data_IF_016455851647
#
_entry.id   IF_016455851647
#
_cell.length_a   1.000
_cell.length_b   1.000
_cell.length_c   1.000
_cell.angle_alpha   90.00
_cell.angle_beta   90.00
_cell.angle_gamma   90.00
#
_symmetry.space_group_name_H-M   'P 1'
#
loop_
_entity.id
_entity.type
_entity.pdbx_description
1 polymer ?
#
# COMPACT_ATOMS: atom_id res chain seq x y z
N UNK A 1 1.46 16.21 8.00
CA UNK A 1 2.96 16.68 7.40
C UNK A 1 4.25 15.96 7.24
N UNK A 2 4.77 14.55 6.49
CA UNK A 2 6.00 14.11 6.45
C UNK A 2 6.70 14.27 5.38
N UNK A 3 6.93 15.22 4.77
CA UNK A 3 7.74 16.18 3.98
C UNK A 3 9.39 15.88 4.36
N UNK A 4 9.97 16.01 5.31
CA UNK A 4 11.10 15.89 6.33
C UNK A 4 11.35 14.30 6.05
N UNK A 5 11.13 13.34 6.03
CA UNK A 5 10.72 11.80 5.99
C UNK A 5 10.72 11.76 4.46
N UNK A 6 10.08 12.23 3.88
CA UNK A 6 10.18 12.26 2.51
C UNK A 6 11.72 12.29 1.88
N UNK A 7 12.02 13.45 1.85
CA UNK A 7 13.08 14.60 1.49
C UNK A 7 14.25 13.08 2.19
N UNK A 8 14.38 12.87 2.97
CA UNK A 8 15.74 12.01 3.67
C UNK A 8 15.23 10.18 2.66
N UNK A 9 14.30 9.82 2.63
CA UNK A 9 13.61 8.45 2.22
C UNK A 9 13.78 8.67 0.43
N UNK A 10 13.67 9.63 0.17
CA UNK A 10 13.79 9.62 -0.82
C UNK A 10 15.43 9.51 -1.96
N UNK A 11 15.91 10.38 -1.06
CA UNK A 11 17.70 10.45 -1.42
C UNK A 11 18.21 8.91 -1.41
N UNK A 12 17.97 8.25 -0.17
CA UNK A 12 18.19 6.85 0.05
C UNK A 12 17.52 6.17 -0.82
N UNK A 13 16.50 6.16 -1.27
CA UNK A 13 15.78 4.95 -1.83
C UNK A 13 16.07 5.24 -3.37
N UNK A 14 16.73 7.09 -3.59
CA UNK A 14 17.05 7.10 -5.14
C UNK A 14 18.57 6.67 -5.84
N UNK A 15 19.37 5.17 -5.31
CA UNK A 15 20.33 4.84 -5.75
C UNK A 15 20.12 3.14 -6.03
N UNK A 16 21.02 2.82 -6.93
CA UNK A 16 21.51 1.80 -7.36
C UNK A 16 21.41 0.71 -6.48
N UNK A 17 21.98 1.22 -5.30
CA UNK A 17 22.33 0.64 -4.26
C UNK A 17 21.11 0.39 -3.18
N UNK A 18 20.09 1.23 -3.23
CA UNK A 18 19.28 0.69 -1.90
C UNK A 18 19.05 -0.73 -1.88
N UNK A 19 18.77 -0.65 -0.75
CA UNK A 19 18.25 -1.53 0.15
C UNK A 19 17.19 -1.94 1.39
N UNK A 20 16.48 -2.85 1.43
CA UNK A 20 16.04 -2.98 2.70
C UNK A 20 16.86 -2.84 3.82
N UNK A 21 18.31 -3.24 3.90
CA UNK A 21 19.11 -2.83 5.19
C UNK A 21 20.08 -1.64 5.34
N UNK A 22 19.74 -0.67 4.38
CA UNK A 22 19.57 0.66 4.36
C UNK A 22 18.50 1.58 4.76
N UNK A 23 17.55 0.90 4.70
CA UNK A 23 16.17 1.47 4.73
C UNK A 23 16.09 1.40 6.23
N UNK A 24 15.90 -0.01 6.72
CA UNK A 24 16.21 -0.43 7.99
C UNK A 24 16.97 0.60 8.83
N UNK A 25 18.26 0.39 8.37
CA UNK A 25 19.04 1.46 9.45
C UNK A 25 18.79 2.68 9.55
N UNK A 26 18.12 3.47 8.50
CA UNK A 26 17.22 4.70 8.57
C UNK A 26 16.35 4.82 9.43
N UNK A 27 15.17 4.09 9.86
CA UNK A 27 14.29 3.81 10.67
C UNK A 27 14.51 3.54 11.72
N UNK A 28 16.32 3.05 12.01
CA UNK A 28 16.98 2.48 13.54
C UNK A 28 17.74 3.55 14.09
N UNK A 29 17.74 4.03 12.98
CA UNK A 29 18.52 6.35 13.27
C UNK A 29 17.14 6.92 13.95
N UNK A 30 16.02 6.80 13.88
CA UNK A 30 14.88 7.28 14.41
C UNK A 30 14.70 6.73 15.78
N UNK A 31 13.96 5.67 15.69
CA UNK A 31 13.91 4.73 16.65
C UNK A 31 15.22 3.35 16.99
N UNK A 32 15.85 3.51 17.95
CA UNK A 32 16.86 2.29 17.62
C UNK A 32 16.61 0.66 18.27
N UNK A 33 15.42 0.91 19.25
CA UNK A 33 14.52 -0.51 19.39
C UNK A 33 12.99 -0.10 18.53
N UNK A 34 12.65 -0.04 17.29
CA UNK A 34 12.12 -0.08 16.42
C UNK A 34 11.91 -1.69 15.82
N UNK A 35 10.72 -2.28 16.07
CA UNK A 35 10.26 -3.05 15.84
C UNK A 35 10.35 -3.61 13.98
N UNK A 36 11.52 -4.11 13.37
CA UNK A 36 11.41 -4.05 11.83
C UNK A 36 12.41 -4.60 11.35
N UNK A 37 12.15 -5.46 10.67
CA UNK A 37 12.87 -6.54 10.08
C UNK A 37 13.11 -6.16 8.41
N UNK A 38 13.59 -6.88 7.55
CA UNK A 38 13.54 -6.93 6.40
C UNK A 38 14.58 -8.21 5.56
N UNK A 39 14.11 -8.54 4.95
CA UNK A 39 14.96 -10.15 4.13
C UNK A 39 14.69 -10.18 2.62
N UNK A 40 15.22 -10.89 2.02
CA UNK A 40 15.37 -11.24 0.75
C UNK A 40 13.71 -11.81 0.40
N UNK A 41 12.92 -11.52 -0.61
CA UNK A 41 11.92 -12.31 -0.82
C UNK A 41 12.17 -12.24 -2.43
N UNK A 42 12.16 -13.96 -3.17
CA UNK A 42 12.73 -14.39 -4.33
C UNK A 42 11.49 -14.94 -4.99
N UNK A 43 11.42 -14.38 -5.74
CA UNK A 43 10.43 -14.30 -7.34
C UNK A 43 10.50 -15.07 -7.94
N UNK A 44 9.66 -15.51 -9.22
CA UNK A 44 10.38 -16.56 -10.94
C UNK A 44 10.95 -15.68 -11.80
N UNK A 45 10.81 -13.85 -11.71
CA UNK A 45 11.75 -12.86 -12.07
C UNK A 45 12.46 -11.96 -11.52
N UNK A 46 12.94 -12.57 -10.15
CA UNK A 46 14.25 -11.83 -9.39
C UNK A 46 13.92 -11.77 -7.85
N UNK A 47 14.67 -10.86 -7.41
CA UNK A 47 14.43 -10.93 -5.51
C UNK A 47 14.15 -9.80 -5.49
N UNK A 48 13.43 -9.14 -4.24
CA UNK A 48 13.29 -7.69 -3.59
C UNK A 48 13.88 -8.27 -2.36
N UNK A 49 14.05 -6.88 -1.18
CA UNK A 49 14.03 -6.89 -0.45
C UNK A 49 12.58 -6.39 0.64
N UNK A 50 11.85 -7.38 1.19
CA UNK A 50 10.65 -7.18 1.94
C UNK A 50 10.94 -6.20 3.30
N UNK A 51 10.39 -5.25 3.17
CA UNK A 51 10.80 -4.98 4.88
C UNK A 51 9.33 -4.45 5.64
N UNK A 52 8.94 -5.13 6.53
CA UNK A 52 8.02 -4.83 7.52
C UNK A 52 8.33 -4.13 8.99
N UNK A 53 7.43 -3.28 9.21
CA UNK A 53 7.07 -2.59 10.48
C UNK A 53 5.98 -2.71 11.24
N UNK A 54 6.71 -3.06 12.40
CA UNK A 54 5.40 -2.68 13.66
C UNK A 54 5.49 -1.75 14.53
N UNK A 55 4.61 -0.72 14.75
CA UNK A 55 4.64 0.29 15.68
C UNK A 55 3.70 -0.13 16.56
N UNK A 56 3.95 -0.61 18.01
CA UNK A 56 2.93 -0.66 18.95
C UNK A 56 1.95 0.34 19.27
N UNK A 57 0.80 0.59 19.36
CA UNK A 57 -0.05 1.46 20.01
C UNK A 57 0.15 1.21 21.57
N UNK A 58 -0.88 2.44 22.44
CA UNK A 58 -0.46 2.65 23.56
C UNK A 58 -1.78 1.57 24.47
N UNK A 59 -2.73 1.33 23.52
CA UNK A 59 -4.11 0.41 23.83
C UNK A 59 -4.15 -0.75 22.59
N UNK A 60 -3.12 -0.99 22.00
CA UNK A 60 -2.49 -1.77 20.64
C UNK A 60 -2.71 -3.33 21.54
N UNK A 61 -2.50 -4.60 20.39
CA UNK A 61 -2.60 -5.89 20.66
C UNK A 61 -1.45 -6.18 20.93
N UNK A 62 -0.44 -5.49 20.55
CA UNK A 62 1.15 -5.44 20.60
C UNK A 62 1.45 -5.66 22.24
N UNK A 63 0.75 -4.66 22.62
CA UNK A 63 0.94 -4.54 24.39
C UNK A 63 -0.37 -5.14 24.84
N UNK A 64 -1.49 -6.63 25.07
CA UNK A 64 -1.98 -6.68 25.40
C UNK A 64 -3.78 -5.73 25.41
N UNK A 65 -3.60 -4.69 24.66
CA UNK A 65 -5.19 -3.91 24.45
C UNK A 65 -6.02 -4.48 23.70
N UNK A 66 -6.77 -3.87 23.01
CA UNK A 66 -7.87 -4.10 22.28
C UNK A 66 -7.97 -3.26 21.12
N UNK A 67 -7.34 -2.19 21.10
CA UNK A 67 -7.42 -1.35 19.72
C UNK A 67 -6.98 -1.72 18.29
N UNK A 68 -7.45 -1.35 17.50
CA UNK A 68 -7.59 -2.25 16.43
C UNK A 68 -6.46 -2.10 15.54
N UNK A 69 -5.58 -3.37 14.86
CA UNK A 69 -4.50 -2.81 14.13
C UNK A 69 -4.56 -2.60 12.58
N UNK A 70 -4.29 -0.99 12.16
CA UNK A 70 -4.44 -1.18 10.70
C UNK A 70 -3.08 -1.37 9.92
N UNK A 71 -3.57 -1.91 8.65
CA UNK A 71 -2.17 -1.67 7.65
C UNK A 71 -1.80 -0.71 6.85
N UNK A 72 -0.81 0.01 6.75
CA UNK A 72 0.01 0.74 5.89
C UNK A 72 0.89 0.07 4.84
N UNK A 73 0.18 -0.33 3.77
CA UNK A 73 0.69 -0.95 2.28
C UNK A 73 1.52 -0.26 1.59
N UNK A 74 2.18 -0.36 1.09
CA UNK A 74 3.48 0.35 0.06
C UNK A 74 3.29 -0.64 -1.21
N UNK A 75 2.74 -0.54 -2.44
CA UNK A 75 2.20 -1.06 -3.82
C UNK A 75 3.45 -0.32 -4.85
N UNK A 76 3.99 -1.69 -5.49
CA UNK A 76 4.89 -1.19 -6.63
C UNK A 76 5.27 -2.40 -7.43
N UNK A 77 5.93 -2.01 -8.76
CA UNK A 77 6.58 -3.21 -9.34
C UNK A 77 8.25 -2.92 -8.68
N UNK A 78 8.62 -1.64 -8.81
CA UNK A 78 9.86 -1.58 -7.95
C UNK A 78 10.92 0.16 -7.84
N UNK A 79 11.72 0.29 -7.28
CA UNK A 79 12.26 2.12 -7.31
C UNK A 79 13.05 2.47 -8.06
N UNK A 80 13.61 1.44 -9.12
CA UNK A 80 14.23 1.66 -10.45
C UNK A 80 13.77 0.77 -11.01
N UNK A 81 14.13 1.20 -12.65
CA UNK A 81 14.09 0.18 -13.39
C UNK A 81 15.60 0.42 -14.38
N UNK A 82 16.32 0.16 -13.68
CA UNK A 82 17.88 -0.03 -14.17
C UNK A 82 18.69 -0.61 -14.33
N UNK A 83 19.44 -0.81 -15.97
CA UNK A 83 20.20 0.58 -16.33
C UNK A 83 19.05 1.05 -17.20
N UNK A 84 17.80 0.40 -17.76
CA UNK A 84 17.10 0.96 -18.65
C UNK A 84 16.54 2.66 -18.72
N UNK A 85 16.27 2.56 -17.39
CA UNK A 85 15.89 4.40 -16.80
C UNK A 85 16.51 4.40 -15.47
N UNK A 86 17.78 5.46 -15.32
CA UNK A 86 18.60 5.93 -14.55
C UNK A 86 17.38 6.39 -13.70
N UNK A 87 17.74 6.40 -12.16
CA UNK A 87 17.17 7.26 -11.28
C UNK A 87 15.74 6.63 -10.43
N UNK A 88 15.36 7.19 -9.47
CA UNK A 88 14.15 6.75 -9.18
C UNK A 88 12.71 6.87 -10.06
N UNK A 89 11.93 5.41 -10.03
CA UNK A 89 10.74 5.89 -11.06
C UNK A 89 9.59 6.31 -10.49
N UNK A 90 8.66 6.24 -11.33
CA UNK A 90 7.41 7.09 -10.57
C UNK A 90 6.48 5.55 -10.17
N UNK A 91 6.76 4.40 -10.27
CA UNK A 91 6.31 3.32 -9.52
C UNK A 91 6.63 3.35 -7.83
N UNK A 92 7.82 3.55 -7.94
CA UNK A 92 8.41 3.92 -6.60
C UNK A 92 7.59 4.56 -5.38
N UNK A 93 6.84 5.45 -6.04
CA UNK A 93 6.15 6.28 -4.93
C UNK A 93 5.31 5.41 -3.59
N UNK A 94 4.68 4.52 -4.08
CA UNK A 94 3.88 3.56 -3.00
C UNK A 94 5.31 3.44 -1.76
N UNK A 95 5.98 2.79 -1.95
CA UNK A 95 6.82 2.20 -1.00
C UNK A 95 7.46 3.40 -0.52
N UNK A 96 7.68 4.42 -1.15
CA UNK A 96 8.44 5.62 -0.37
C UNK A 96 7.27 6.50 0.45
N UNK A 97 5.79 6.64 0.47
CA UNK A 97 5.16 7.11 1.20
C UNK A 97 4.58 5.90 2.30
N UNK A 98 4.75 4.64 2.26
CA UNK A 98 4.85 3.84 3.00
C UNK A 98 5.82 3.70 4.32
N UNK A 99 7.47 4.34 3.64
CA UNK A 99 8.47 4.19 4.43
C UNK A 99 8.36 5.81 5.10
N UNK A 100 7.66 6.65 4.40
CA UNK A 100 7.97 7.59 5.37
C UNK A 100 6.86 8.01 6.57
N UNK A 101 5.85 7.16 5.92
CA UNK A 101 4.79 7.04 7.02
C UNK A 101 5.30 6.69 8.17
N UNK A 102 5.79 5.20 8.14
CA UNK A 102 6.59 4.46 9.13
C UNK A 102 7.99 5.49 10.20
N UNK A 103 8.51 6.02 9.50
CA UNK A 103 9.32 7.24 9.66
C UNK A 103 9.08 8.12 10.76
N UNK A 104 7.63 9.12 9.82
CA UNK A 104 7.01 10.02 10.66
C UNK A 104 6.61 8.92 12.05
N UNK A 105 5.68 7.99 11.95
CA UNK A 105 5.34 7.53 12.84
C UNK A 105 6.04 7.20 14.60
N UNK A 106 7.08 6.99 13.72
CA UNK A 106 8.57 6.24 15.26
C UNK A 106 9.21 7.67 15.50
N UNK A 107 9.06 8.24 14.49
CA UNK A 107 9.44 9.87 15.34
C UNK A 107 8.60 10.57 15.70
N UNK A 108 7.05 10.28 16.07
CA UNK A 108 6.48 10.85 16.69
C UNK A 108 6.47 9.79 18.19
N UNK A 109 6.39 8.51 18.13
CA UNK A 109 6.72 7.79 18.82
C UNK A 109 7.91 7.88 19.91
N UNK A 110 9.01 8.37 19.66
CA UNK A 110 10.37 9.31 20.34
C UNK A 110 10.10 10.10 21.27
N UNK A 111 9.24 10.95 20.61
CA UNK A 111 8.73 11.95 21.46
C UNK A 111 7.49 12.25 22.29
N UNK A 112 7.08 10.85 22.35
CA UNK A 112 5.75 10.55 23.10
C UNK A 112 4.47 10.95 22.99
N UNK A 113 4.39 11.04 21.32
CA UNK A 113 3.31 10.89 20.68
C UNK A 113 3.01 9.29 20.05
N UNK A 114 2.10 8.49 21.06
CA UNK A 114 1.98 7.30 20.66
C UNK A 114 0.44 7.08 20.38
N UNK A 115 0.48 6.49 19.01
CA UNK A 115 -1.23 5.97 18.55
C UNK A 115 -1.83 4.86 19.69
N UNK A 116 -2.84 5.02 20.08
CA UNK A 116 -4.13 4.62 20.51
C UNK A 116 -3.83 2.61 20.01
N UNK A 117 -4.22 2.97 18.89
CA UNK A 117 -3.92 1.14 17.86
C UNK A 117 -2.07 0.86 17.32
N UNK A 118 -2.13 -0.38 17.19
CA UNK A 118 -1.02 -0.45 16.22
C UNK A 118 -0.99 -0.61 14.63
N UNK A 119 0.25 -0.03 14.27
CA UNK A 119 0.54 0.02 13.10
C UNK A 119 1.48 -0.94 12.77
N UNK A 120 1.02 -1.66 11.45
CA UNK A 120 2.06 -2.52 10.81
C UNK A 120 2.43 -1.49 8.98
N UNK A 121 3.43 -1.71 8.63
CA UNK A 121 3.91 -0.78 7.76
C UNK A 121 4.96 -1.88 6.74
N UNK A 122 3.98 -1.98 5.64
CA UNK A 122 5.09 -3.01 5.01
C UNK A 122 5.21 -2.31 3.05
N UNK A 123 5.92 -3.00 2.52
CA UNK A 123 6.43 -2.46 1.28
C UNK A 123 7.62 -3.56 0.65
N UNK A 124 8.08 -3.83 -0.28
CA UNK A 124 9.55 -4.34 -0.69
C UNK A 124 10.42 -3.28 -1.27
N UNK A 125 11.64 -3.12 -1.37
CA UNK A 125 12.76 -2.17 -1.92
C UNK A 125 13.61 -2.81 -3.03
N UNK A 126 12.67 -2.69 -4.29
CA UNK A 126 13.86 -2.80 -5.36
C UNK A 126 14.23 -2.13 -6.66
N UNK A 127 15.61 -1.58 -6.09
CA UNK A 127 16.47 -0.51 -7.00
C UNK A 127 15.92 -1.00 -8.94
N UNK A 128 16.07 -2.14 -9.23
CA UNK A 128 16.51 -2.71 -10.49
C UNK A 128 15.06 -3.96 -11.09
N UNK A 129 14.13 -3.50 -11.13
CA UNK A 129 12.88 -3.59 -11.37
C UNK A 129 13.61 -4.32 -12.54
N UNK A 130 12.92 -5.30 -12.82
CA UNK A 130 12.99 -6.20 -14.57
C UNK A 130 12.55 -5.38 -15.41
N UNK A 131 12.10 -5.11 -16.45
CA UNK A 131 11.75 -4.44 -17.87
C UNK A 131 11.49 -4.97 -18.93
N UNK A 132 10.41 -5.12 -19.90
CA UNK A 132 10.59 -5.95 -21.16
C UNK A 132 10.22 -4.62 -22.36
N UNK A 133 10.66 -5.04 -23.46
CA UNK A 133 10.60 -3.34 -24.59
C UNK A 133 8.82 -3.47 -25.20
N UNK A 134 8.63 -2.40 -25.19
CA UNK A 134 7.66 -1.86 -25.02
C UNK A 134 7.41 -0.21 -25.68
N UNK A 135 6.82 0.41 -26.20
CA UNK A 135 6.30 1.75 -27.14
C UNK A 135 5.06 2.39 -26.74
N UNK A 136 5.70 3.36 -25.88
CA UNK A 136 6.70 4.63 -26.04
C UNK A 136 7.50 4.49 -25.42
N UNK A 137 7.64 3.77 -23.95
CA UNK A 137 8.71 3.25 -23.08
C UNK A 137 8.22 2.01 -22.83
N UNK A 138 9.13 1.38 -21.69
CA UNK A 138 9.43 -0.16 -21.77
C UNK A 138 8.60 -0.39 -20.77
N UNK A 139 8.15 -1.10 -20.33
CA UNK A 139 7.02 -1.72 -19.57
C UNK A 139 7.62 -2.43 -18.63
N UNK A 140 7.62 -1.91 -17.24
CA UNK A 140 7.78 -2.26 -15.99
C UNK A 140 7.25 -2.98 -15.33
N UNK A 141 7.93 -4.71 -14.51
CA UNK A 141 7.35 -5.33 -13.77
C UNK A 141 8.24 -5.11 -12.49
N UNK A 142 7.56 -6.63 -11.92
CA UNK A 142 8.07 -6.78 -10.17
C UNK A 142 8.92 -7.78 -10.30
N UNK A 143 10.16 -8.07 -9.89
CA UNK A 143 10.82 -9.27 -9.43
C UNK A 143 10.11 -10.35 -8.89
N UNK A 144 9.10 -9.97 -8.34
CA UNK A 144 7.77 -10.81 -7.73
C UNK A 144 6.70 -10.85 -7.68
N UNK A 145 5.56 -11.96 -7.27
CA UNK A 145 4.50 -12.03 -7.94
C UNK A 145 3.43 -11.65 -6.45
N UNK A 146 2.50 -10.25 -7.01
CA UNK A 146 1.31 -9.79 -6.06
C UNK A 146 0.74 -11.11 -5.35
N UNK A 147 0.70 -12.13 -5.77
CA UNK A 147 0.34 -13.43 -4.39
C UNK A 147 1.88 -13.40 -3.50
N UNK A 148 2.88 -13.43 -4.13
CA UNK A 148 4.36 -13.61 -3.31
C UNK A 148 3.86 -12.41 -1.98
N UNK A 149 4.08 -11.12 -2.88
CA UNK A 149 3.74 -10.22 -2.00
C UNK A 149 3.24 -9.96 -0.52
N UNK A 150 1.51 -10.57 -1.20
CA UNK A 150 0.56 -10.69 -0.42
C UNK A 150 0.29 -11.69 1.04
N UNK A 151 1.13 -12.75 0.62
CA UNK A 151 1.43 -13.74 1.60
C UNK A 151 2.28 -12.94 2.99
N UNK A 152 3.41 -12.04 2.33
CA UNK A 152 4.21 -11.54 3.34
C UNK A 152 3.54 -10.46 4.46
N UNK A 153 2.32 -9.45 3.71
CA UNK A 153 1.43 -8.75 4.70
C UNK A 153 0.07 -8.83 5.00
N UNK A 154 -0.64 -10.50 4.40
CA UNK A 154 -1.93 -10.15 4.66
C UNK A 154 -2.28 -11.52 4.40
N UNK A 155 -3.40 -11.54 4.76
CA UNK A 155 -4.83 -13.13 4.93
C UNK A 155 -3.41 -14.32 5.97
N UNK A 156 -3.87 -15.21 5.93
CA UNK A 156 -3.79 -16.71 6.40
C UNK A 156 -2.04 -16.32 5.98
N UNK A 157 -1.52 -16.73 5.31
CA UNK A 157 0.39 -16.39 4.38
C UNK A 157 0.88 -15.62 5.79
N UNK A 158 0.09 -14.18 5.86
CA UNK A 158 0.69 -13.24 6.64
C UNK A 158 1.14 -13.99 8.25
N UNK A 159 0.40 -14.60 9.04
CA UNK A 159 0.22 -14.98 9.83
C UNK A 159 1.44 -16.30 9.76
N UNK A 160 1.56 -17.04 9.31
CA UNK A 160 3.06 -17.78 8.59
C UNK A 160 3.89 -17.35 8.32
N UNK A 161 4.07 -16.29 7.93
CA UNK A 161 5.20 -15.03 7.53
C UNK A 161 5.38 -14.63 8.56
N UNK A 162 4.32 -14.59 10.03
CA UNK A 162 4.92 -13.52 11.19
C UNK A 162 5.11 -12.41 11.39
N UNK A 163 3.65 -12.11 10.16
CA UNK A 163 2.89 -10.57 10.25
C UNK A 163 1.93 -10.59 11.00
N UNK A 164 1.59 -9.48 11.15
CA UNK A 164 0.61 -9.46 12.34
C UNK A 164 -0.99 -9.32 11.43
N UNK A 165 -1.75 -9.93 12.25
CA UNK A 165 -3.28 -9.29 11.91
C UNK A 165 -3.62 -8.07 11.88
N UNK A 166 -4.24 -7.53 10.86
CA UNK A 166 -5.11 -6.59 10.03
C UNK A 166 -6.33 -6.49 10.45
N UNK A 167 -6.77 -5.77 10.57
CA UNK A 167 -8.18 -5.10 10.71
C UNK A 167 -8.73 -4.56 9.81
N UNK A 168 -7.74 -3.50 9.24
CA UNK A 168 -8.40 -2.59 7.98
C UNK A 168 -6.91 -2.36 7.13
N UNK A 169 -6.94 -2.30 6.01
CA UNK A 169 -5.99 -1.82 5.07
C UNK A 169 -6.20 -0.80 4.41
N UNK A 170 -4.88 0.52 4.45
CA UNK A 170 -4.83 1.17 3.35
C UNK A 170 -3.38 0.58 2.13
N UNK A 171 -4.24 0.65 0.84
CA UNK A 171 -2.93 0.04 0.03
C UNK A 171 -2.31 1.51 -0.90
N UNK A 172 -1.29 1.71 -0.82
CA UNK A 172 -0.94 3.39 -1.39
C UNK A 172 -0.30 2.61 -2.52
N UNK A 173 -0.66 3.20 -3.94
CA UNK A 173 0.08 2.84 -5.07
C UNK A 173 0.73 3.95 -5.89
N UNK A 174 1.31 4.04 -7.04
CA UNK A 174 1.59 4.97 -7.96
C UNK A 174 0.20 4.76 -9.01
N UNK A 175 -0.76 5.39 -9.52
CA UNK A 175 -1.74 4.83 -9.88
C UNK A 175 -1.94 5.96 -11.32
N UNK A 176 -0.47 6.51 -11.47
CA UNK A 176 -0.69 7.34 -12.91
C UNK A 176 -0.67 6.85 -13.84
N UNK A 177 -0.27 5.97 -14.28
CA UNK A 177 -0.66 4.96 -15.80
C UNK A 177 -1.90 5.22 -16.12
N UNK A 178 -2.67 5.62 -15.52
CA UNK A 178 -4.28 5.73 -15.99
C UNK A 178 -4.56 6.84 -16.41
N UNK A 179 -6.18 6.81 -17.57
CA UNK A 179 -6.31 7.65 -18.03
C UNK A 179 -7.63 8.31 -16.95
N UNK A 180 -8.52 7.43 -16.47
CA UNK A 180 -9.72 7.34 -15.76
C UNK A 180 -9.97 7.97 -14.26
N UNK A 181 -8.64 8.46 -14.33
CA UNK A 181 -8.40 9.35 -12.50
C UNK A 181 -7.76 10.54 -12.95
N UNK A 182 -7.67 11.38 -13.66
CA UNK A 182 -6.83 12.41 -14.26
C UNK A 182 -6.93 13.80 -12.94
N UNK A 183 -6.87 14.00 -11.75
CA UNK A 183 -6.49 14.97 -11.06
C UNK A 183 -5.30 15.11 -10.48
N UNK A 184 -4.40 15.83 -10.15
CA UNK A 184 -2.71 15.87 -9.36
C UNK A 184 -3.22 15.76 -8.19
N UNK A 185 -2.69 14.96 -7.17
CA UNK A 185 -2.63 14.48 -5.83
C UNK A 185 -3.01 12.97 -5.49
N UNK A 186 -4.13 12.69 -4.53
CA UNK A 186 -4.14 11.37 -4.24
C UNK A 186 -5.48 11.09 -4.30
N UNK A 187 -6.26 10.19 -5.25
CA UNK A 187 -7.73 9.75 -4.46
C UNK A 187 -7.86 8.30 -3.73
N UNK A 188 -8.91 8.02 -2.95
CA UNK A 188 -9.55 7.01 -2.14
C UNK A 188 -10.70 6.08 -3.03
N UNK A 189 -10.07 4.84 -3.16
CA UNK A 189 -11.20 4.26 -3.49
C UNK A 189 -12.62 3.57 -2.22
N UNK A 190 -13.73 3.05 -3.27
CA UNK A 190 -14.32 2.43 -1.96
C UNK A 190 -13.66 1.52 -1.60
N UNK A 191 -14.76 0.94 -0.59
CA UNK A 191 -13.88 0.35 0.72
C UNK A 191 -14.20 -1.49 -0.23
N UNK A 192 -13.03 -2.17 -0.35
CA UNK A 192 -13.61 -3.27 -0.76
C UNK A 192 -12.88 -4.33 0.23
N UNK A 193 -14.28 -5.46 0.78
CA UNK A 193 -13.87 -6.14 1.59
C UNK A 193 -15.00 -7.80 1.05
N UNK A 194 -14.41 -8.86 1.22
CA UNK A 194 -14.56 -10.08 1.03
C UNK A 194 -15.32 -10.15 -0.03
N UNK A 195 -14.44 -9.95 -1.46
CA UNK A 195 -15.33 -9.76 -2.52
C UNK A 195 -16.21 -8.53 -3.16
N UNK A 196 -16.50 -7.93 -1.90
CA UNK A 196 -17.66 -6.84 -2.33
C UNK A 196 -16.76 -5.30 -2.61
N UNK A 197 -17.45 -4.56 -3.54
CA UNK A 197 -17.48 -3.24 -3.17
C UNK A 197 -18.47 -2.75 -2.82
N UNK A 198 -17.68 -1.87 -1.23
CA UNK A 198 -18.56 -0.98 -0.41
C UNK A 198 -18.94 0.50 -0.99
N UNK A 199 -19.88 1.49 -0.39
CA UNK A 199 -19.68 2.45 -0.42
C UNK A 199 -18.68 3.01 0.23
N UNK A 200 -17.98 4.63 -0.77
CA UNK A 200 -17.31 4.90 0.22
C UNK A 200 -17.12 5.55 1.50
N UNK A 201 -16.08 5.41 2.63
CA UNK A 201 -16.59 5.69 4.05
C UNK A 201 -16.48 7.17 4.63
N UNK A 202 -17.59 7.52 4.85
CA UNK A 202 -17.48 9.11 5.03
C UNK A 202 -16.34 9.49 6.02
N UNK A 203 -16.25 8.81 6.77
CA UNK A 203 -14.74 9.12 7.69
C UNK A 203 -13.53 9.24 6.80
N UNK A 204 -13.27 8.09 5.81
CA UNK A 204 -12.39 8.15 5.26
C UNK A 204 -11.99 9.75 4.41
N UNK A 205 -13.78 9.94 3.75
CA UNK A 205 -13.56 11.05 3.06
C UNK A 205 -13.64 12.50 3.90
N UNK A 206 -13.77 12.46 5.24
CA UNK A 206 -13.67 13.76 5.83
C UNK A 206 -12.13 13.85 6.19
N UNK A 207 -11.44 12.36 6.71
CA UNK A 207 -9.76 12.89 7.22
C UNK A 207 -9.04 12.91 5.89
N UNK A 208 -9.36 12.37 4.51
CA UNK A 208 -8.55 12.64 3.37
C UNK A 208 -8.56 14.97 2.93
N UNK A 209 -10.11 15.01 3.30
CA UNK A 209 -10.48 16.70 3.44
C UNK A 209 -9.48 17.22 4.15
N UNK A 210 -9.59 16.62 5.26
CA UNK A 210 -8.50 17.38 6.66
C UNK A 210 -6.78 17.37 6.22
N UNK A 211 -6.28 16.47 5.83
CA UNK A 211 -5.46 15.90 5.36
C UNK A 211 -5.27 17.09 4.31
N UNK A 212 -5.59 17.06 3.37
CA UNK A 212 -5.36 17.95 1.62
C UNK A 212 -5.73 19.20 2.19
N UNK A 213 -6.45 19.43 2.62
CA UNK A 213 -7.08 20.91 2.16
C UNK A 213 -8.33 21.15 1.31
N UNK A 214 -8.47 19.82 0.42
CA UNK A 214 -8.98 19.62 -0.36
C UNK A 214 -10.79 18.91 -0.40
N UNK A 215 -11.52 18.70 -1.69
CA UNK A 215 -12.58 18.23 -1.21
C UNK A 215 -12.25 16.81 -1.43
N UNK A 216 -12.48 15.43 -0.98
CA UNK A 216 -12.04 13.57 -1.22
C UNK A 216 -12.13 13.67 -2.80
N UNK A 217 -11.39 12.87 -2.93
CA UNK A 217 -11.48 12.67 -4.24
C UNK A 217 -11.31 10.60 -4.45
N UNK A 218 -12.54 10.37 -5.42
CA UNK A 218 -12.70 9.07 -5.25
C UNK A 218 -12.72 8.64 -6.95
N UNK A 219 -12.33 7.49 -6.88
CA UNK A 219 -12.39 6.54 -8.35
C UNK A 219 -13.10 5.67 -8.12
N UNK A 220 -13.56 5.21 -9.36
CA UNK A 220 -14.52 3.86 -9.72
C UNK A 220 -13.95 2.87 -9.50
N UNK A 221 -14.49 1.47 -9.24
CA UNK A 221 -13.92 -0.06 -9.49
C UNK A 221 -14.72 -0.74 -10.25
N UNK A 222 -14.11 -2.06 -11.20
CA UNK A 222 -14.78 -2.77 -11.69
C UNK A 222 -14.52 -3.71 -10.70
N UNK A 223 -15.17 -5.30 -11.50
CA UNK A 223 -15.82 -6.02 -10.91
C UNK A 223 -14.00 -7.03 -10.87
N UNK A 224 -12.97 -6.66 -11.76
CA UNK A 224 -11.69 -6.82 -12.28
C UNK A 224 -11.05 -6.20 -11.10
N UNK A 225 -11.15 -5.14 -11.07
CA UNK A 225 -9.80 -4.53 -9.85
C UNK A 225 -9.91 -5.16 -8.81
N UNK A 226 -10.80 -5.99 -8.01
CA UNK A 226 -10.77 -6.69 -6.65
C UNK A 226 -10.53 -8.04 -6.94
N UNK A 227 -9.91 -8.78 -8.02
CA UNK A 227 -10.07 -10.42 -8.46
C UNK A 227 -8.21 -10.58 -8.66
N UNK A 228 -7.56 -11.33 -8.08
CA UNK A 228 -6.33 -11.80 -8.46
C UNK A 228 -5.47 -11.48 -9.75
N UNK A 229 -4.51 -10.65 -9.82
CA UNK A 229 -3.73 -10.32 -11.06
C UNK A 229 -3.58 -12.06 -11.97
N UNK A 230 -3.23 -12.97 -11.42
CA UNK A 230 -2.91 -14.06 -12.32
C UNK A 230 -4.30 -14.23 -12.88
N UNK A 231 -5.36 -14.15 -13.12
CA UNK A 231 -6.41 -14.17 -13.69
C UNK A 231 -6.38 -14.32 -14.89
N UNK A 232 -5.80 -13.39 -15.64
CA UNK A 232 -5.58 -12.36 -16.90
C UNK A 232 -6.91 -11.32 -17.79
N UNK A 233 -7.27 -10.64 -16.17
CA UNK A 233 -8.22 -10.22 -16.37
C UNK A 233 -7.65 -8.57 -16.39
N UNK A 234 -8.02 -7.40 -16.79
CA UNK A 234 -7.75 -5.93 -16.77
C UNK A 234 -7.63 -5.70 -15.23
N UNK A 235 -6.85 -5.11 -14.79
CA UNK A 235 -6.94 -4.29 -13.75
C UNK A 235 -6.18 -3.09 -14.05
N UNK A 236 -6.85 -2.12 -13.19
CA UNK A 236 -6.27 -0.76 -12.91
C UNK A 236 -4.73 -0.71 -12.71
N UNK A 237 -4.25 -0.96 -11.52
CA UNK A 237 -3.08 -1.18 -10.85
C UNK A 237 -2.77 -2.43 -9.94
N UNK A 238 -2.03 -2.38 -9.22
CA UNK A 238 -1.92 -3.58 -8.01
C UNK A 238 -2.61 -2.88 -6.85
N UNK A 239 -3.18 -1.98 -6.69
CA UNK A 239 -3.64 -0.99 -5.22
C UNK A 239 -4.09 -1.64 -4.76
N UNK A 240 -5.78 -2.75 -5.24
CA UNK A 240 -6.22 -3.26 -4.49
C UNK A 240 -5.93 -5.27 -4.42
N UNK A 241 -4.79 -5.37 -4.89
CA UNK A 241 -4.38 -6.71 -5.04
C UNK A 241 -4.41 -7.27 -3.53
N UNK A 242 -4.03 -6.79 -2.73
CA UNK A 242 -4.39 -7.04 -1.21
C UNK A 242 -5.66 -7.60 -0.42
N UNK A 243 -6.65 -6.91 -1.14
CA UNK A 243 -8.06 -7.13 -0.78
C UNK A 243 -8.82 -8.69 -1.56
N UNK A 244 -7.81 -9.62 -2.15
CA UNK A 244 -7.84 -10.41 -2.64
C UNK A 244 -7.59 -12.15 -2.08
N UNK A 245 -6.31 -11.19 -0.59
CA UNK A 245 -5.75 -12.10 0.44
C UNK A 245 -6.27 -12.33 1.73
N UNK A 246 -6.70 -11.19 2.07
CA UNK A 246 -7.20 -10.61 3.20
C UNK A 246 -9.29 -10.50 3.37
N UNK A 247 -9.61 -10.91 4.85
CA UNK A 247 -11.21 -10.88 4.83
C UNK A 247 -10.87 -8.99 5.69
N UNK A 248 -10.25 -8.60 6.17
CA UNK A 248 -9.71 -6.88 6.46
C UNK A 248 -10.76 -6.23 5.14
N UNK A 249 -10.86 -5.06 5.56
CA UNK A 249 -11.61 -3.95 4.47
C UNK A 249 -10.20 -3.40 3.59
N UNK A 250 -10.19 -3.31 2.47
CA UNK A 250 -8.80 -2.77 2.06
C UNK A 250 -9.25 -1.68 1.41
N UNK A 251 -8.73 -0.23 1.28
CA UNK A 251 -9.44 1.18 0.96
C UNK A 251 -7.57 1.33 -0.56
N UNK A 252 -7.83 1.01 -1.45
CA UNK A 252 -6.90 1.78 -2.16
C UNK A 252 -6.42 3.00 -2.28
N UNK A 253 -5.32 3.86 -1.62
CA UNK A 253 -4.72 5.51 -1.85
C UNK A 253 -3.97 6.00 -3.09
N UNK A 254 -4.80 6.20 -4.18
CA UNK A 254 -4.20 6.59 -5.49
C UNK A 254 -3.23 7.47 -5.61
N UNK A 255 -1.91 7.28 -5.88
CA UNK A 255 -1.56 8.92 -6.42
C UNK A 255 -1.37 8.78 -7.84
N UNK A 256 -2.23 10.52 -7.95
CA UNK A 256 -2.04 10.37 -9.64
C UNK A 256 -2.07 11.49 -10.09
N UNK A 257 -1.63 11.66 -11.13
CA UNK A 257 -1.37 12.50 -11.73
C UNK A 257 -2.19 13.06 -12.92
N UNK A 258 -2.45 14.33 -13.75
CA UNK A 258 -3.55 14.70 -14.86
C UNK A 258 -3.16 13.89 -15.82
N UNK A 259 -2.17 13.92 -16.19
CA UNK A 259 -1.71 12.81 -17.63
C UNK A 259 -1.34 11.41 -17.14
N UNK A 260 -1.27 10.48 -18.19
CA UNK A 260 -0.91 9.29 -17.78
C UNK A 260 1.06 9.43 -18.03
N UNK A 261 1.29 8.76 -16.91
CA UNK A 261 2.80 8.45 -16.33
C UNK A 261 3.35 7.52 -16.02
N UNK A 262 3.90 6.55 -17.25
CA UNK A 262 4.32 5.23 -16.79
C UNK A 262 5.15 5.14 -15.45
N UNK A 263 4.77 3.85 -15.12
CA UNK A 263 5.31 3.51 -14.03
C UNK A 263 7.13 3.54 -14.12
N UNK A 264 8.11 3.31 -15.33
CA UNK A 264 8.93 3.40 -15.67
C UNK A 264 9.67 5.18 -15.86
N UNK A 265 9.16 6.09 -15.61
CA UNK A 265 8.95 7.11 -15.46
C UNK A 265 9.95 8.24 -14.62
N UNK A 266 11.16 8.60 -14.89
CA UNK A 266 11.97 9.53 -14.03
C UNK A 266 11.11 10.72 -13.87
N UNK A 267 12.19 11.47 -12.79
CA UNK A 267 11.53 12.44 -12.36
C UNK A 267 9.82 12.99 -11.97
N UNK A 268 9.32 11.95 -12.04
CA UNK A 268 7.72 11.97 -11.64
C UNK A 268 7.29 12.02 -10.61
N UNK A 269 8.41 11.69 -9.29
CA UNK A 269 7.37 11.98 -8.10
C UNK A 269 7.17 13.28 -7.48
N UNK A 270 5.97 13.70 -7.07
CA UNK A 270 5.73 14.75 -6.90
C UNK A 270 5.47 14.85 -5.44
N UNK A 271 6.32 15.17 -4.22
CA UNK A 271 6.67 15.25 -3.29
C UNK A 271 6.05 15.89 -2.10
N UNK A 272 4.72 16.61 -2.74
CA UNK A 272 3.79 17.63 -2.11
C UNK A 272 2.23 16.73 -1.94
N UNK A 273 2.60 15.87 -3.02
CA UNK A 273 1.06 14.98 -3.62
C UNK A 273 1.22 13.75 -2.67
N UNK A 274 3.13 13.21 -2.79
CA UNK A 274 3.01 12.07 -1.82
C UNK A 274 2.61 12.67 -0.04
N UNK A 275 2.97 13.80 0.44
CA UNK A 275 3.05 14.55 1.71
C UNK A 275 1.49 14.66 2.17
N UNK A 276 0.62 15.14 1.37
CA UNK A 276 -0.93 14.81 1.57
C UNK A 276 -1.56 13.54 1.69
N UNK A 277 -0.95 12.66 0.99
CA UNK A 277 -1.44 11.04 0.55
C UNK A 277 -0.47 10.51 1.69
N UNK A 278 0.62 10.29 2.70
CA UNK A 278 1.06 9.65 3.72
C UNK A 278 0.58 10.73 5.28
N UNK A 279 0.01 11.98 4.93
CA UNK A 279 -0.59 12.69 5.80
C UNK A 279 -1.89 12.31 6.10
N UNK A 280 -2.72 11.96 5.30
CA UNK A 280 -3.93 11.09 5.31
C UNK A 280 -3.95 9.96 6.06
N UNK A 281 -2.81 8.90 5.46
CA UNK A 281 -2.77 7.40 5.74
C UNK A 281 -2.65 7.57 7.33
N UNK A 282 -1.47 8.57 7.64
CA UNK A 282 -1.51 8.70 9.19
C UNK A 282 -2.59 9.15 10.31
N UNK A 283 -3.04 9.66 9.44
CA UNK A 283 -4.71 10.52 10.06
C UNK A 283 -5.45 9.76 10.46
N UNK A 284 -5.73 8.07 9.63
CA UNK A 284 -6.70 6.90 9.70
C UNK A 284 -5.90 6.38 10.41
N UNK A 285 -4.63 6.21 10.15
CA UNK A 285 -4.56 5.10 11.44
C UNK A 285 -4.59 5.56 13.12
N UNK A 286 -4.37 6.60 13.21
CA UNK A 286 -4.43 7.86 14.46
C UNK A 286 -6.02 7.43 14.62
N UNK A 287 -7.09 7.96 13.78
CA UNK A 287 -8.97 7.47 13.82
C UNK A 287 -8.76 6.33 13.89
N UNK A 288 -8.57 5.22 13.11
CA UNK A 288 -9.09 4.28 13.32
C UNK A 288 -8.40 3.27 14.78
N UNK A 289 -7.16 3.70 15.29
CA UNK A 289 -7.21 2.96 16.07
C UNK A 289 -7.77 3.50 17.66
N UNK A 290 -8.18 4.68 17.59
CA UNK A 290 -8.88 5.43 18.53
C UNK A 290 -10.43 4.70 18.45
N UNK A 291 -10.83 4.13 17.20
CA UNK A 291 -12.39 3.43 17.15
C UNK A 291 -12.94 5.03 16.65
N UNK A 292 -13.01 5.60 15.80
CA UNK A 292 -13.14 6.89 15.56
C UNK A 292 -13.48 6.79 14.06
N UNK A 293 -13.06 5.83 13.14
CA UNK A 293 -12.92 5.58 11.71
C UNK A 293 -13.41 4.47 10.97
N UNK A 294 -14.47 4.60 10.70
CA UNK A 294 -15.04 3.06 10.05
C UNK A 294 -14.44 2.80 8.77
N UNK A 295 -14.60 1.68 8.23
CA UNK A 295 -13.97 1.94 6.85
C UNK A 295 -15.36 1.35 6.08
N UNK A 296 -16.45 0.53 6.90
CA UNK A 296 -17.73 0.19 6.51
C UNK A 296 -18.44 0.19 7.41
N UNK A 297 -19.92 0.11 6.92
CA UNK A 297 -21.27 -0.27 7.42
C UNK A 297 -21.19 -1.76 8.05
N UNK A 298 -20.67 -2.58 9.24
CA UNK A 298 -21.02 -4.05 9.04
C UNK A 298 -22.53 -4.29 8.98
N UNK A 299 -23.48 -3.56 9.21
CA UNK A 299 -25.00 -4.18 8.99
C UNK A 299 -25.05 -4.28 8.01
N UNK A 300 -24.81 -3.33 7.06
CA UNK A 300 -25.48 -3.09 5.55
C UNK A 300 -24.18 -4.20 4.67
N UNK A 301 -23.12 -4.41 5.13
CA UNK A 301 -22.24 -5.57 4.38
C UNK A 301 -23.17 -6.79 4.94
N UNK A 302 -23.72 -7.30 6.05
CA UNK A 302 -24.26 -8.23 6.33
C UNK A 302 -25.78 -8.28 5.95
N UNK A 303 -26.79 -7.34 6.33
CA UNK A 303 -27.76 -7.34 4.77
C UNK A 303 -27.28 -7.74 3.42
N UNK A 304 -26.04 -7.55 3.07
CA UNK A 304 -26.04 -7.70 1.55
C UNK A 304 -25.64 -9.10 1.00
N UNK A 305 -24.94 -9.74 2.16
CA UNK A 305 -24.65 -11.14 2.01
C UNK A 305 -26.04 -11.65 2.46
N UNK A 306 -26.40 -11.66 2.94
CA UNK A 306 -28.24 -11.68 3.51
C UNK A 306 -29.55 -12.35 1.87
N UNK A 307 -28.74 -11.17 1.22
CA UNK A 307 -29.72 -10.75 0.14
C UNK A 307 -28.74 -11.64 -1.17
N UNK A 308 -27.70 -11.88 -1.05
CA UNK A 308 -26.86 -11.61 -2.71
C UNK A 308 -26.03 -13.15 -2.19
N UNK A 309 -25.97 -13.48 -1.25
CA UNK A 309 -24.64 -14.41 -0.50
C UNK A 309 -22.90 -13.57 -0.99
N UNK A 310 -22.11 -14.96 -0.43
CA UNK A 310 -20.87 -14.56 -0.08
C UNK A 310 -20.19 -13.98 -1.35
N UNK A 311 -19.70 -13.14 -1.64
CA UNK A 311 -18.76 -12.76 -2.92
C UNK A 311 -17.13 -13.35 -3.01
N UNK A 312 -16.76 -13.65 -1.71
CA UNK A 312 -15.65 -14.35 -1.59
C UNK A 312 -14.74 -15.43 -2.36
N UNK A 313 -15.44 -15.75 -3.40
CA UNK A 313 -14.98 -16.27 -4.33
C UNK A 313 -14.49 -15.86 -5.54
N UNK A 314 -14.73 -14.54 -6.09
CA UNK A 314 -14.38 -13.18 -6.42
C UNK A 314 -12.66 -13.14 -5.95
N UNK A 315 -12.30 -13.63 -4.84
CA UNK A 315 -11.06 -13.38 -4.11
C UNK A 315 -9.95 -14.62 -4.97
N UNK A 316 -10.11 -15.23 -5.60
CA UNK A 316 -9.54 -16.48 -6.44
C UNK A 316 -9.54 -15.85 -7.55
N UNK A 317 -9.02 -17.14 -8.29
CA UNK A 317 -8.73 -17.40 -9.86
C UNK A 317 -9.76 -17.55 -10.37
N UNK A 318 -11.25 -17.78 -9.77
CA UNK A 318 -12.68 -18.15 -10.30
C UNK A 318 -12.68 -19.71 -11.00
N UNK A 319 -13.35 -19.77 -11.57
CA UNK A 319 -13.54 -21.43 -12.28
C UNK A 319 -12.21 -21.67 -13.26
N UNK A 320 -11.05 -20.80 -13.33
CA UNK A 320 -10.67 -21.19 -14.85
C UNK A 320 -8.84 -21.50 -13.62
N UNK A 321 -7.68 -22.04 -14.48
CA UNK A 321 -6.56 -21.77 -13.94
C UNK A 321 -5.90 -20.66 -13.84
N UNK A 322 -5.06 -20.55 -13.26
CA UNK A 322 -4.06 -18.85 -13.55
C UNK A 322 -3.73 -18.78 -15.16
N UNK A 323 -3.69 -17.58 -15.26
CA UNK A 323 -3.34 -17.56 -16.96
C UNK A 323 -2.05 -17.04 -16.27
N UNK A 324 -1.52 -16.50 -15.81
CA UNK A 324 0.00 -16.42 -14.85
C UNK A 324 0.30 -16.24 -13.76
N UNK A 325 0.64 -17.40 -13.01
CA UNK A 325 1.10 -17.30 -11.79
C UNK A 325 2.24 -16.27 -10.85
N UNK A 326 2.66 -16.02 -11.68
CA UNK A 326 4.02 -15.33 -11.47
C UNK A 326 3.57 -13.48 -12.05
N UNK A 327 2.17 -12.99 -11.60
CA UNK A 327 1.47 -11.41 -12.32
C UNK A 327 1.80 -10.90 -10.64
#
# INVERSE_FOLDING_TARGET
>A
MILKQLIELYDLLDSPAASGEAALAYLRSIDLDCDAETYPLTGAKGSTDMIRIRIPGTNGRAVGGDAPTIGLLGRLGGLGARPERIGFVSDGDGALVALACAAKLLSMRVRGDMLPGDVFVSTHICPHAPTAPHEPVPFMGSPVSMAEVNREEVGDGAAETGAWPLDAVLSVDTTKGNRIMNERGFMISPTVKEGCILPVSDDLVTLAEMASGRRARTYPLSMNDITPYGNGLYHLNSILQPATATAAPVVGVAVTTEVPVPGCATGATHLTDLDETGSFMIEVAKAFGAGSCAFYDPAELKRFHARYGSMAHLQTMGNLPAENEHA
#
